data_IF_945138769619
#
_entry.id   IF_945138769619
#
_cell.length_a   1.000
_cell.length_b   1.000
_cell.length_c   1.000
_cell.angle_alpha   90.00
_cell.angle_beta   90.00
_cell.angle_gamma   90.00
#
_symmetry.space_group_name_H-M   'P 1'
#
loop_
_entity.id
_entity.type
_entity.pdbx_description
1 polymer ?
#
# COMPACT_ATOMS: atom_id res chain seq x y z
N UNK A 1 -16.02 -20.72 20.31
CA UNK A 1 -15.32 -19.63 19.69
C UNK A 1 -16.29 -18.52 19.04
N UNK A 2 -16.24 -17.40 19.49
CA UNK A 2 -16.86 -16.67 18.32
C UNK A 2 -16.63 -16.64 16.96
N UNK A 3 -17.25 -17.13 15.96
CA UNK A 3 -16.70 -16.86 14.74
C UNK A 3 -17.00 -15.20 14.24
N UNK A 4 -15.21 -14.69 14.33
CA UNK A 4 -15.14 -13.71 13.92
C UNK A 4 -15.27 -12.84 12.38
N UNK A 5 -16.74 -12.43 12.20
CA UNK A 5 -17.32 -12.01 11.38
C UNK A 5 -17.25 -10.90 10.25
N UNK A 6 -16.26 -10.30 11.28
CA UNK A 6 -15.63 -9.17 10.37
C UNK A 6 -14.47 -9.34 9.41
N UNK A 7 -13.42 -10.64 9.87
CA UNK A 7 -12.30 -10.55 9.04
C UNK A 7 -12.14 -12.28 8.04
N UNK A 8 -12.36 -12.30 6.55
CA UNK A 8 -12.24 -13.28 6.30
C UNK A 8 -11.10 -14.14 6.34
N UNK A 9 -11.68 -15.72 6.04
CA UNK A 9 -10.55 -16.37 6.30
C UNK A 9 -8.84 -16.33 5.86
N UNK A 10 -9.23 -15.64 4.42
CA UNK A 10 -7.74 -15.40 3.49
C UNK A 10 -7.05 -14.02 4.32
N UNK A 11 -7.81 -13.81 5.02
CA UNK A 11 -6.88 -12.32 5.88
C UNK A 11 -6.27 -12.89 7.68
N UNK A 12 -7.43 -13.70 8.07
CA UNK A 12 -6.78 -14.47 8.90
C UNK A 12 -5.65 -15.65 8.52
N UNK A 13 -5.60 -16.27 7.75
CA UNK A 13 -5.16 -16.96 7.28
C UNK A 13 -2.81 -15.96 7.16
N UNK A 14 -3.25 -14.61 6.11
CA UNK A 14 -2.63 -14.03 6.47
C UNK A 14 -2.07 -13.26 7.40
N UNK A 15 -2.37 -13.04 8.10
CA UNK A 15 -1.77 -12.96 9.94
C UNK A 15 -1.53 -13.77 10.55
N UNK A 16 -1.99 -14.97 10.48
CA UNK A 16 -1.33 -16.26 11.38
C UNK A 16 -0.16 -16.32 10.37
N UNK A 17 0.31 -16.60 9.31
CA UNK A 17 1.47 -16.52 8.47
C UNK A 17 2.44 -15.41 9.20
N UNK A 18 2.29 -14.11 9.15
CA UNK A 18 3.19 -12.88 8.92
C UNK A 18 3.11 -12.88 10.89
N UNK A 19 2.63 -13.67 11.70
CA UNK A 19 2.81 -13.95 13.35
C UNK A 19 3.54 -14.68 13.35
N UNK A 20 4.05 -16.10 12.55
CA UNK A 20 4.70 -17.34 12.60
C UNK A 20 5.86 -16.73 12.02
N UNK A 21 6.15 -15.92 10.88
CA UNK A 21 7.43 -15.26 10.13
C UNK A 21 7.70 -13.76 10.75
N UNK A 22 7.45 -13.59 11.81
CA UNK A 22 7.92 -11.79 12.32
C UNK A 22 7.89 -11.33 10.50
N UNK A 23 6.57 -11.42 10.05
CA UNK A 23 6.61 -10.06 9.08
C UNK A 23 5.01 -9.12 9.05
N UNK A 24 5.88 -8.23 8.41
CA UNK A 24 4.48 -6.89 8.23
C UNK A 24 3.34 -7.11 7.72
N UNK A 25 2.39 -7.69 8.40
CA UNK A 25 1.42 -7.88 7.23
C UNK A 25 0.65 -6.40 6.32
N UNK A 26 0.24 -5.33 6.90
CA UNK A 26 -0.14 -4.12 6.10
C UNK A 26 -1.00 -3.48 7.23
N UNK A 27 -1.98 -2.26 6.19
CA UNK A 27 -2.38 -1.32 6.92
C UNK A 27 -3.99 -1.15 6.01
N UNK A 28 -4.66 -0.78 6.66
CA UNK A 28 -6.24 -0.46 6.02
C UNK A 28 -6.99 -1.63 5.98
N UNK A 29 -8.13 -1.45 5.26
CA UNK A 29 -9.39 -2.01 5.02
C UNK A 29 -8.83 -3.71 4.62
N UNK A 30 -9.05 -4.28 5.47
CA UNK A 30 -8.55 -6.00 4.99
C UNK A 30 -9.92 -6.23 4.05
N UNK A 31 -11.12 -5.94 4.16
CA UNK A 31 -11.79 -6.40 2.97
C UNK A 31 -12.51 -4.94 1.48
N UNK A 32 -11.05 -4.45 1.93
CA UNK A 32 -11.28 -3.66 0.35
C UNK A 32 -11.33 -4.02 -0.47
N UNK A 33 -11.49 -3.32 -1.83
CA UNK A 33 -11.09 -4.13 -3.36
C UNK A 33 -9.94 -3.55 -3.64
N UNK A 34 -9.42 -2.74 -3.04
CA UNK A 34 -7.94 -2.18 -3.55
C UNK A 34 -6.71 -2.45 -2.65
N UNK A 35 -5.68 -3.18 -3.38
CA UNK A 35 -4.54 -3.28 -3.09
C UNK A 35 -3.32 -2.41 -3.55
N UNK A 36 -2.73 -1.49 -2.17
CA UNK A 36 -1.75 -0.72 -2.15
C UNK A 36 -0.42 -0.92 -2.03
N UNK A 37 0.94 -1.77 -3.06
CA UNK A 37 1.86 -1.87 -2.47
C UNK A 37 3.33 -0.66 -2.84
N UNK A 38 3.69 -0.52 -1.85
CA UNK A 38 4.63 0.28 -1.89
C UNK A 38 6.36 -0.73 -1.51
N UNK A 39 7.42 0.81 -1.47
CA UNK A 39 8.54 -0.05 -1.23
C UNK A 39 8.74 -0.53 0.39
N UNK A 40 9.21 0.46 0.66
CA UNK A 40 9.07 0.25 2.51
C UNK A 40 8.12 1.46 3.27
N UNK A 41 7.97 1.10 4.67
CA UNK A 41 7.78 2.97 4.92
C UNK A 41 9.04 3.76 5.38
N UNK A 42 8.69 4.88 5.40
CA UNK A 42 10.08 5.36 6.15
C UNK A 42 9.27 6.32 7.45
N UNK A 43 8.82 5.76 8.48
CA UNK A 43 8.27 6.50 9.44
C UNK A 43 9.22 6.62 10.74
N UNK A 44 9.36 7.45 10.96
CA UNK A 44 11.00 8.06 11.73
C UNK A 44 10.61 7.78 13.21
N UNK A 45 9.04 6.92 13.66
CA UNK A 45 9.28 6.74 15.17
C UNK A 45 9.08 5.10 15.16
N UNK A 46 9.50 4.34 14.19
CA UNK A 46 9.81 3.20 14.00
C UNK A 46 11.01 2.80 13.79
N UNK A 47 11.94 1.78 14.85
CA UNK A 47 12.71 1.35 14.87
C UNK A 47 12.93 0.43 12.74
N UNK A 48 14.42 0.21 13.07
CA UNK A 48 14.90 -0.38 11.65
C UNK A 48 13.95 -1.91 11.27
N UNK A 49 14.07 -2.61 12.09
CA UNK A 49 13.15 -3.51 12.25
C UNK A 49 12.22 -4.36 12.86
N UNK A 50 11.52 -3.02 13.32
CA UNK A 50 10.32 -2.97 14.56
C UNK A 50 9.41 -2.89 13.71
N UNK A 51 8.73 -2.74 12.13
CA UNK A 51 7.76 -2.72 11.45
C UNK A 51 6.46 -3.50 11.61
N UNK A 52 6.88 -5.05 11.65
CA UNK A 52 6.27 -5.80 12.02
C UNK A 52 5.91 -6.15 13.12
N UNK A 53 6.52 -6.04 14.15
CA UNK A 53 6.73 -6.16 15.69
C UNK A 53 5.06 -4.95 15.83
N UNK A 54 5.55 -3.73 15.45
CA UNK A 54 4.16 -2.81 16.04
C UNK A 54 3.57 -3.39 15.37
N UNK A 55 3.05 -3.57 13.95
CA UNK A 55 2.05 -4.03 13.10
C UNK A 55 1.12 -5.17 13.87
N UNK A 56 2.14 -6.02 13.96
CA UNK A 56 1.39 -7.09 14.61
C UNK A 56 0.66 -7.23 16.04
N UNK A 57 1.50 -6.11 16.76
CA UNK A 57 0.14 -5.81 17.70
C UNK A 57 -0.49 -5.14 17.95
N UNK A 58 -0.54 -4.55 16.92
CA UNK A 58 -1.96 -3.68 16.71
C UNK A 58 -3.02 -4.71 15.85
N UNK A 59 -2.71 -5.79 15.22
CA UNK A 59 -3.84 -6.34 14.32
C UNK A 59 -4.33 -7.10 15.43
N UNK A 60 -3.40 -7.69 16.33
CA UNK A 60 -4.09 -8.98 17.26
C UNK A 60 -4.86 -7.71 18.35
N UNK A 61 -5.08 -6.83 18.40
CA UNK A 61 -5.77 -6.01 19.69
C UNK A 61 -7.37 -5.91 18.89
N UNK A 62 -7.12 -5.60 17.61
CA UNK A 62 -8.25 -5.52 15.96
C UNK A 62 -8.93 -6.65 16.20
N UNK A 63 -8.27 -7.76 16.11
CA UNK A 63 -8.65 -8.82 15.92
C UNK A 63 -9.21 -9.62 16.80
N UNK A 64 -8.72 -9.42 18.21
CA UNK A 64 -9.10 -9.98 19.39
C UNK A 64 -10.15 -9.31 20.20
N UNK A 65 -10.07 -7.61 20.05
CA UNK A 65 -11.72 -7.24 19.79
C UNK A 65 -13.04 -6.52 19.23
N UNK A 66 -12.63 -7.68 18.12
CA UNK A 66 -13.23 -6.95 16.99
C UNK A 66 -13.39 -6.33 16.89
N UNK A 67 -12.20 -5.18 16.45
CA UNK A 67 -12.42 -3.48 16.39
C UNK A 67 -13.01 -2.90 14.83
N UNK A 68 -13.90 -2.07 14.90
CA UNK A 68 -13.76 -1.91 13.40
C UNK A 68 -13.30 -0.51 13.16
N UNK A 69 -13.46 0.16 12.05
CA UNK A 69 -12.95 1.48 11.40
C UNK A 69 -13.89 2.56 12.03
N UNK A 70 -15.05 2.54 12.88
CA UNK A 70 -16.10 3.20 13.33
C UNK A 70 -15.12 3.75 14.66
N UNK A 71 -14.53 2.21 15.53
CA UNK A 71 -14.23 2.75 16.67
C UNK A 71 -12.72 3.21 16.80
N UNK A 72 -12.10 3.79 15.77
CA UNK A 72 -10.86 4.05 16.02
C UNK A 72 -11.18 5.80 16.02
N UNK A 73 -10.49 6.16 17.02
CA UNK A 73 -10.72 7.95 17.07
C UNK A 73 -9.81 8.70 16.60
N UNK A 74 -9.85 9.66 16.39
CA UNK A 74 -9.38 10.75 16.14
C UNK A 74 -7.75 10.94 16.11
N UNK A 75 -6.83 11.03 15.56
CA UNK A 75 -5.20 10.44 16.20
C UNK A 75 -4.84 9.66 16.18
N UNK A 76 -6.02 8.71 16.37
CA UNK A 76 -5.92 6.55 16.96
C UNK A 76 -3.87 6.49 15.88
N UNK A 77 -3.41 5.80 16.43
CA UNK A 77 -2.23 5.04 15.23
C UNK A 77 -2.56 3.85 15.69
N UNK A 78 -3.40 3.15 14.55
CA UNK A 78 -3.52 1.82 14.18
C UNK A 78 -3.51 0.77 13.14
N UNK A 79 -3.55 -0.32 12.91
CA UNK A 79 -3.54 -0.74 11.37
C UNK A 79 -4.66 -0.55 10.76
N UNK A 80 -5.65 -0.31 11.48
CA UNK A 80 -7.15 -0.90 10.60
C UNK A 80 -7.20 0.27 9.77
N UNK A 81 -7.18 1.78 10.75
CA UNK A 81 -6.77 3.51 10.01
C UNK A 81 -5.79 4.04 10.46
N UNK A 82 -4.66 4.14 9.95
CA UNK A 82 -3.21 5.09 10.46
C UNK A 82 -3.74 6.35 10.52
N UNK A 83 -3.57 6.90 11.55
CA UNK A 83 -2.98 8.70 11.74
C UNK A 83 -4.70 9.12 11.50
N UNK A 84 -5.79 8.16 11.76
CA UNK A 84 -7.20 9.22 11.38
C UNK A 84 -7.37 10.60 11.69
N UNK A 85 -7.75 11.49 10.66
CA UNK A 85 -7.49 12.97 10.68
C UNK A 85 -6.78 13.90 10.19
N UNK A 86 -5.89 13.17 9.41
CA UNK A 86 -5.09 13.89 8.32
C UNK A 86 -6.20 14.65 7.27
N UNK A 87 -5.78 15.58 6.61
CA UNK A 87 -6.02 16.67 5.72
C UNK A 87 -5.34 16.20 4.54
N UNK A 88 -6.55 16.26 3.50
CA UNK A 88 -5.96 16.07 1.86
C UNK A 88 -5.13 17.26 1.21
N UNK A 89 -3.85 17.42 2.42
CA UNK A 89 -3.14 18.33 1.96
C UNK A 89 -1.75 17.74 2.27
N UNK A 90 -0.52 18.18 1.69
CA UNK A 90 0.79 17.66 2.03
C UNK A 90 1.33 17.83 3.35
N UNK A 91 1.74 18.06 4.07
CA UNK A 91 2.67 18.18 4.58
C UNK A 91 4.35 18.32 4.33
N UNK A 92 4.80 19.25 4.73
CA UNK A 92 6.08 20.07 4.27
C UNK A 92 6.97 20.87 5.41
N UNK A 93 8.30 20.33 5.64
CA UNK A 93 9.16 20.90 6.56
C UNK A 93 9.98 21.85 5.42
N UNK A 94 9.99 22.79 5.14
CA UNK A 94 10.79 23.78 4.39
C UNK A 94 12.37 23.63 5.05
N UNK A 95 13.38 24.10 4.04
CA UNK A 95 14.64 24.29 4.62
C UNK A 95 15.30 25.37 5.38
N UNK A 96 14.02 26.53 6.07
CA UNK A 96 14.14 27.58 6.81
C UNK A 96 13.84 26.77 7.79
N UNK A 97 13.08 25.42 8.44
CA UNK A 97 12.19 25.02 9.06
C UNK A 97 11.02 25.55 9.07
N UNK A 98 10.40 26.71 8.80
CA UNK A 98 8.99 26.31 8.36
C UNK A 98 8.12 25.47 7.92
N UNK A 99 7.13 25.15 8.53
CA UNK A 99 5.71 23.54 8.01
C UNK A 99 4.57 24.12 7.10
N UNK A 100 4.42 23.93 6.19
CA UNK A 100 3.38 23.92 5.44
C UNK A 100 2.95 23.13 5.36
N UNK A 101 1.50 22.98 5.44
CA UNK A 101 0.44 22.03 5.53
C UNK A 101 0.40 21.24 7.20
N UNK A 102 0.30 22.35 7.54
CA UNK A 102 0.57 21.02 9.73
C UNK A 102 -0.22 20.15 9.66
N UNK A 103 -1.36 20.29 9.47
CA UNK A 103 -2.17 19.18 9.31
C UNK A 103 -2.54 18.17 8.31
N UNK A 104 -1.66 18.23 7.35
CA UNK A 104 -1.32 17.33 6.14
C UNK A 104 -0.94 16.26 6.18
N UNK A 105 -0.96 15.45 5.26
CA UNK A 105 -0.79 14.10 5.37
C UNK A 105 0.86 13.97 4.80
N UNK A 106 1.23 12.57 4.13
CA UNK A 106 2.94 12.43 3.15
C UNK A 106 2.16 12.87 1.63
N UNK A 107 3.17 12.46 0.67
CA UNK A 107 2.91 12.99 -0.28
C UNK A 107 2.57 11.29 -0.86
N UNK A 108 2.80 10.08 -0.35
CA UNK A 108 2.28 9.05 -1.01
C UNK A 108 1.06 8.66 -0.58
N UNK A 109 0.35 9.07 0.25
CA UNK A 109 -0.95 9.12 0.98
C UNK A 109 -1.95 10.05 0.33
N UNK A 110 -1.41 11.16 0.05
CA UNK A 110 -2.61 12.20 -0.87
C UNK A 110 -2.52 11.82 -2.26
N UNK A 111 -1.31 11.07 -2.43
CA UNK A 111 -1.73 10.33 -3.97
C UNK A 111 -2.48 9.36 -4.06
N UNK A 112 -2.79 8.57 -3.19
CA UNK A 112 -3.09 6.95 -2.41
C UNK A 112 -5.02 7.62 -2.38
N UNK A 113 -5.00 8.41 -2.00
CA UNK A 113 -6.32 9.20 -1.41
C UNK A 113 -6.65 9.67 -2.87
N UNK A 114 -5.55 10.13 -3.83
CA UNK A 114 -7.00 11.33 -4.63
C UNK A 114 -6.90 10.13 -6.02
N UNK A 115 -5.82 8.90 -6.00
CA UNK A 115 -6.25 7.48 -7.05
C UNK A 115 -7.40 6.95 -5.97
N UNK A 116 -7.64 6.53 -5.19
CA UNK A 116 -8.57 6.20 -4.70
C UNK A 116 -10.26 7.00 -5.05
N UNK A 117 -10.34 7.97 -4.83
CA UNK A 117 -11.29 8.98 -5.05
C UNK A 117 -11.79 8.79 -6.50
N UNK A 118 -10.32 8.68 -7.64
CA UNK A 118 -10.79 8.86 -8.84
C UNK A 118 -11.64 7.51 -9.29
N UNK A 119 -10.45 6.48 -8.42
CA UNK A 119 -11.45 4.84 -9.11
C UNK A 119 -12.78 4.81 -8.56
N UNK A 120 -13.48 5.23 -7.39
CA UNK A 120 -14.51 4.68 -6.63
C UNK A 120 -15.25 6.10 -7.34
N UNK A 121 -14.92 7.00 -8.02
CA UNK A 121 -15.65 7.98 -8.63
C UNK A 121 -16.21 9.11 -7.83
N UNK A 122 -15.18 9.40 -6.37
CA UNK A 122 -15.91 9.76 -5.19
C UNK A 122 -15.92 11.33 -5.83
N UNK A 123 -16.58 12.42 -5.29
CA UNK A 123 -16.42 13.77 -5.38
C UNK A 123 -15.25 14.39 -5.13
N UNK A 124 -14.55 14.64 -5.39
CA UNK A 124 -13.39 15.46 -5.79
C UNK A 124 -13.24 16.37 -4.57
N UNK A 125 -12.10 15.80 -3.71
CA UNK A 125 -11.41 16.40 -2.18
C UNK A 125 -10.90 17.40 -2.45
N UNK A 126 -11.32 18.85 -1.55
CA UNK A 126 -10.55 20.24 -1.21
C UNK A 126 -9.33 19.69 0.22
N UNK A 127 -8.43 20.67 0.65
CA UNK A 127 -7.62 21.15 1.02
C UNK A 127 -7.98 20.78 2.81
N UNK A 128 -9.35 21.00 2.78
CA UNK A 128 -9.73 21.24 4.55
C UNK A 128 -10.14 19.51 4.43
N UNK A 129 -10.92 18.68 3.77
CA UNK A 129 -11.31 17.56 3.86
C UNK A 129 -10.66 16.53 4.50
N UNK A 130 -10.63 15.38 4.50
CA UNK A 130 -10.05 14.67 5.32
C UNK A 130 -9.44 13.33 4.47
N UNK A 131 -8.31 12.92 4.68
CA UNK A 131 -8.02 11.56 3.83
C UNK A 131 -8.50 10.32 4.50
N UNK A 132 -9.45 9.61 3.63
CA UNK A 132 -10.45 8.22 4.04
C UNK A 132 -10.05 7.22 3.35
N UNK A 133 -8.84 7.15 2.50
CA UNK A 133 -8.79 6.36 1.06
C UNK A 133 -8.74 4.81 2.33
N UNK A 134 -8.01 4.86 3.91
CA UNK A 134 -7.82 3.67 4.18
C UNK A 134 -9.36 2.41 4.63
N UNK A 135 -10.37 3.48 4.64
CA UNK A 135 -11.69 2.84 4.79
C UNK A 135 -12.33 1.74 2.86
N UNK A 136 -11.03 1.92 2.51
CA UNK A 136 -11.36 1.41 0.68
C UNK A 136 -10.54 0.61 0.38
N UNK A 137 -9.40 0.49 0.90
CA UNK A 137 -7.90 0.27 0.68
C UNK A 137 -7.47 -0.68 1.87
N UNK A 138 -6.60 -2.06 1.14
CA UNK A 138 -5.57 -2.11 1.88
C UNK A 138 -3.79 -1.81 1.33
N UNK A 139 -3.39 -1.13 2.83
CA UNK A 139 -1.74 -1.25 1.84
C UNK A 139 -0.86 -2.42 2.88
N UNK A 140 -0.20 -2.28 1.99
CA UNK A 140 1.05 -3.10 2.25
C UNK A 140 2.43 -2.98 1.87
N UNK A 141 3.92 -3.77 2.37
CA UNK A 141 5.03 -3.05 1.59
C UNK A 141 5.82 -4.05 1.34
N UNK A 142 6.73 -4.02 -0.04
CA UNK A 142 7.60 -5.34 -0.35
C UNK A 142 8.40 -5.26 0.18
N UNK A 143 8.89 -4.31 1.33
CA UNK A 143 10.49 -4.38 2.18
C UNK A 143 9.59 -4.03 3.65
N UNK A 144 10.07 -4.90 4.50
CA UNK A 144 9.61 -4.48 5.71
C UNK A 144 10.66 -3.69 6.74
N UNK A 145 12.14 -3.09 6.22
CA UNK A 145 12.95 -2.74 7.09
C UNK A 145 13.06 -1.28 6.51
N UNK A 146 12.51 -0.53 7.76
CA UNK A 146 12.29 1.30 7.71
C UNK A 146 13.80 1.78 7.21
N UNK A 147 13.05 2.54 6.60
CA UNK A 147 14.60 3.27 5.55
C UNK A 147 13.78 4.68 5.64
N UNK A 148 14.50 5.77 6.11
CA UNK A 148 14.13 7.15 5.59
C UNK A 148 13.96 7.74 3.92
N UNK A 149 15.16 7.06 3.32
CA UNK A 149 15.32 6.81 2.08
C UNK A 149 15.43 5.62 1.79
N UNK A 150 15.26 4.99 0.21
CA UNK A 150 15.12 3.70 0.01
C UNK A 150 16.72 3.31 -0.52
N UNK A 151 17.86 4.49 -0.78
CA UNK A 151 18.77 4.83 -1.41
C UNK A 151 20.00 4.53 -0.17
N UNK A 152 19.33 5.03 1.00
CA UNK A 152 20.17 4.58 2.29
C UNK A 152 20.68 2.85 2.98
N UNK A 153 19.75 2.51 2.24
CA UNK A 153 20.58 0.77 2.64
C UNK A 153 21.04 0.52 1.58
N UNK A 154 21.86 0.12 0.88
CA UNK A 154 22.67 -0.69 -0.41
C UNK A 154 21.58 -1.91 -0.93
N UNK A 155 21.52 -2.00 -2.25
CA UNK A 155 21.25 -3.01 -3.06
C UNK A 155 21.44 -4.43 -2.58
N UNK A 156 22.51 -4.92 -1.73
CA UNK A 156 22.94 -5.65 -1.92
C UNK A 156 23.49 -5.99 -0.34
N UNK A 157 22.39 -5.50 0.42
CA UNK A 157 22.23 -5.34 1.92
C UNK A 157 21.51 -7.08 1.79
N UNK A 158 22.09 -7.90 2.28
CA UNK A 158 21.49 -9.72 2.89
C UNK A 158 20.47 -9.55 3.46
N UNK A 159 19.97 -8.00 4.34
CA UNK A 159 18.90 -7.99 5.48
C UNK A 159 17.76 -7.98 4.48
N UNK A 160 18.27 -6.67 3.23
CA UNK A 160 17.31 -6.07 2.82
C UNK A 160 16.67 -7.41 1.69
N UNK A 161 17.44 -8.25 0.84
CA UNK A 161 16.82 -8.89 0.40
C UNK A 161 16.30 -9.74 1.00
N UNK A 162 16.60 -10.37 1.62
CA UNK A 162 15.94 -11.66 2.86
C UNK A 162 14.76 -10.75 3.43
N UNK A 163 14.52 -9.73 3.40
CA UNK A 163 13.40 -8.73 4.03
C UNK A 163 12.50 -9.23 2.58
N UNK A 164 12.90 -8.54 1.52
CA UNK A 164 11.93 -8.79 0.00
C UNK A 164 11.54 -10.07 -0.30
N UNK A 165 12.64 -11.16 0.33
CA UNK A 165 12.05 -12.67 -0.40
C UNK A 165 11.30 -13.12 0.39
N UNK A 166 11.01 -12.83 1.95
CA UNK A 166 10.03 -13.24 2.64
C UNK A 166 8.66 -12.61 2.45
N UNK A 167 9.07 -11.00 2.31
CA UNK A 167 7.69 -10.41 2.09
C UNK A 167 7.05 -10.95 0.56
N UNK A 168 8.11 -11.72 -0.19
CA UNK A 168 7.53 -12.21 -1.11
C UNK A 168 6.39 -13.43 -1.30
N UNK A 169 6.49 -14.32 -0.23
CA UNK A 169 6.27 -15.45 0.00
C UNK A 169 4.98 -15.09 0.69
N UNK A 170 4.53 -14.04 1.18
CA UNK A 170 3.61 -13.40 2.28
C UNK A 170 3.00 -13.01 0.93
N UNK A 171 3.02 -12.13 0.78
CA UNK A 171 2.59 -11.27 -0.90
C UNK A 171 1.79 -12.31 -1.87
N UNK A 172 2.28 -13.82 -1.70
CA UNK A 172 1.99 -14.67 -2.64
C UNK A 172 0.90 -15.92 -2.39
N UNK A 173 0.15 -15.35 -0.75
CA UNK A 173 -0.72 -15.87 -0.75
C UNK A 173 -2.06 -15.46 -0.84
N UNK A 174 -3.22 -16.34 -0.95
CA UNK A 174 -4.43 -15.84 -1.32
C UNK A 174 -5.12 -14.57 -0.84
N UNK A 175 -4.79 -13.85 -0.09
CA UNK A 175 -5.32 -12.47 0.63
C UNK A 175 -4.85 -11.48 -0.18
N UNK A 176 -3.46 -11.56 -0.69
CA UNK A 176 -3.07 -10.71 -1.62
C UNK A 176 -3.32 -10.28 -3.15
N UNK A 177 -3.45 -11.71 -3.43
CA UNK A 177 -3.79 -12.27 -4.94
C UNK A 177 -4.84 -11.71 -5.39
N UNK A 178 -6.60 -11.66 -4.12
CA UNK A 178 -7.62 -11.79 -4.51
C UNK A 178 -8.33 -10.73 -4.49
N UNK A 179 -7.47 -9.44 -4.33
CA UNK A 179 -8.16 -7.77 -4.27
C UNK A 179 -8.43 -7.88 -5.84
N UNK A 180 -9.48 -6.83 -6.33
CA UNK A 180 -10.01 -6.52 -7.90
C UNK A 180 -8.89 -5.59 -8.67
N UNK A 181 -8.10 -4.36 -7.42
CA UNK A 181 -7.20 -3.79 -8.34
C UNK A 181 -5.91 -3.64 -7.52
N UNK A 182 -4.78 -4.25 -7.70
CA UNK A 182 -3.52 -3.82 -7.14
C UNK A 182 -2.95 -2.93 -7.55
N UNK A 183 -2.24 -2.26 -6.95
CA UNK A 183 -1.16 -0.41 -6.99
C UNK A 183 0.08 -0.89 -6.77
N UNK A 184 1.34 -1.92 -7.45
CA UNK A 184 2.38 -1.70 -7.27
C UNK A 184 3.38 -0.67 -7.44
N UNK A 185 3.15 0.68 -6.37
CA UNK A 185 3.91 1.62 -6.49
C UNK A 185 5.41 1.34 -6.04
N UNK A 186 6.44 0.88 -6.88
CA UNK A 186 7.76 0.25 -6.16
C UNK A 186 8.91 0.36 -7.33
N UNK A 187 8.28 1.11 -8.44
CA UNK A 187 9.43 1.17 -9.37
C UNK A 187 10.47 -0.12 -10.17
N UNK A 188 11.23 -0.05 -10.07
CA UNK A 188 12.46 -1.10 -10.34
C UNK A 188 12.77 -2.42 -9.05
N UNK A 189 11.97 -1.89 -7.82
CA UNK A 189 12.35 -3.00 -7.28
C UNK A 189 12.45 -4.27 -7.11
N UNK A 190 11.56 -4.70 -8.36
CA UNK A 190 10.99 -5.99 -8.47
C UNK A 190 12.14 -6.70 -9.66
N UNK A 191 13.04 -5.29 -10.50
CA UNK A 191 14.38 -5.92 -11.11
C UNK A 191 16.02 -6.23 -9.80
N UNK A 192 15.45 -4.93 -9.25
CA UNK A 192 16.76 -4.83 -7.90
C UNK A 192 16.72 -6.14 -7.00
N UNK A 193 15.84 -6.37 -6.75
CA UNK A 193 15.40 -7.63 -5.78
C UNK A 193 14.90 -9.17 -6.15
N UNK A 194 14.81 -9.22 -7.96
CA UNK A 194 14.56 -10.28 -8.19
C UNK A 194 13.24 -10.83 -7.69
N UNK A 195 11.97 -9.73 -7.62
CA UNK A 195 11.06 -10.13 -7.17
C UNK A 195 10.10 -10.12 -8.28
N UNK A 196 9.31 -11.56 -7.88
CA UNK A 196 8.40 -12.14 -9.84
C UNK A 196 6.83 -11.77 -9.31
N UNK A 197 6.93 -10.57 -10.13
CA UNK A 197 5.53 -9.95 -10.09
C UNK A 197 3.96 -11.06 -10.83
N UNK A 198 5.11 -11.75 -11.59
CA UNK A 198 3.63 -12.39 -11.90
C UNK A 198 3.52 -13.83 -11.08
N UNK A 199 4.38 -14.54 -10.88
CA UNK A 199 4.12 -15.40 -10.01
C UNK A 199 3.65 -15.09 -8.38
N UNK A 200 4.27 -14.30 -8.35
CA UNK A 200 3.81 -13.32 -6.93
C UNK A 200 2.23 -13.45 -6.54
N UNK A 201 1.41 -12.56 -7.66
CA UNK A 201 0.11 -12.04 -7.91
C UNK A 201 -0.36 -12.55 -8.66
N UNK A 202 -0.01 -13.84 -9.74
CA UNK A 202 -0.68 -14.78 -10.35
C UNK A 202 -1.48 -14.08 -10.96
N UNK A 203 -0.38 -13.33 -11.76
CA UNK A 203 -0.68 -11.99 -13.01
C UNK A 203 0.24 -12.76 -14.58
N UNK A 204 -0.31 -11.85 -15.59
CA UNK A 204 0.40 -11.73 -16.57
C UNK A 204 0.47 -10.15 -17.65
N UNK A 205 1.96 -9.83 -17.55
CA UNK A 205 2.33 -8.75 -18.12
C UNK A 205 1.51 -8.74 -19.13
N UNK A 206 1.06 -7.54 -19.96
CA UNK A 206 0.60 -7.44 -21.44
C UNK A 206 1.53 -7.28 -22.30
N UNK A 207 3.16 -6.79 -21.75
CA UNK A 207 3.88 -7.12 -22.99
C UNK A 207 4.29 -5.63 -23.09
N UNK A 208 3.52 -4.56 -22.54
CA UNK A 208 4.09 -3.08 -23.25
C UNK A 208 3.88 -2.25 -21.95
N UNK A 209 5.15 -1.39 -22.00
CA UNK A 209 4.84 -0.37 -20.53
C UNK A 209 4.18 0.85 -21.27
N UNK A 210 3.13 1.77 -20.83
CA UNK A 210 2.67 2.57 -21.26
C UNK A 210 3.19 4.21 -20.30
N UNK A 211 4.08 4.85 -21.31
CA UNK A 211 4.68 5.84 -21.08
C UNK A 211 3.87 7.20 -21.17
N UNK A 212 4.13 7.93 -20.39
CA UNK A 212 3.23 9.06 -20.14
C UNK A 212 3.76 10.82 -20.36
N UNK A 213 5.06 10.25 -19.23
CA UNK A 213 6.88 11.29 -19.59
C UNK A 213 7.47 10.71 -18.98
N UNK A 214 8.27 11.61 -18.71
CA UNK A 214 9.69 10.98 -18.52
C UNK A 214 9.54 10.66 -16.54
N UNK A 215 9.82 9.53 -16.51
CA UNK A 215 9.58 9.09 -15.18
C UNK A 215 8.37 8.63 -14.75
N UNK A 216 7.24 9.04 -15.82
CA UNK A 216 5.93 8.82 -15.47
C UNK A 216 5.69 7.71 -16.47
N UNK A 217 5.32 6.00 -15.61
CA UNK A 217 4.94 5.00 -16.48
C UNK A 217 4.00 3.99 -15.99
N UNK A 218 3.40 2.94 -16.38
CA UNK A 218 2.71 2.17 -16.10
C UNK A 218 2.58 0.84 -16.46
N UNK A 219 2.69 -0.52 -16.36
CA UNK A 219 2.36 -1.59 -16.94
C UNK A 219 1.21 -2.15 -16.35
N UNK A 220 0.49 -2.76 -17.17
CA UNK A 220 -0.42 -3.72 -16.99
C UNK A 220 -0.55 -4.81 -17.18
N UNK A 221 -0.82 -5.46 -15.84
CA UNK A 221 -1.17 -7.37 -15.42
C UNK A 221 -2.28 -7.55 -15.26
N UNK A 222 -2.25 -8.60 -15.61
CA UNK A 222 -4.31 -9.41 -15.39
C UNK A 222 -3.86 -10.92 -15.41
N UNK A 223 -5.03 -11.19 -14.32
CA UNK A 223 -5.07 -12.86 -14.04
C UNK A 223 -5.01 -13.82 -14.90
N UNK A 224 -6.29 -12.86 -16.24
CA UNK A 224 -6.27 -13.60 -17.83
C UNK A 224 -6.00 -12.47 -18.68
N UNK A 225 -5.66 -12.74 -19.73
CA UNK A 225 -5.33 -11.31 -21.15
C UNK A 225 -6.43 -11.80 -21.61
N UNK A 226 -7.61 -12.40 -21.39
CA UNK A 226 -8.60 -12.54 -22.51
C UNK A 226 -9.59 -11.79 -21.87
N UNK A 227 -10.08 -12.14 -20.65
CA UNK A 227 -11.20 -11.72 -20.30
C UNK A 227 -10.74 -11.36 -18.09
N UNK A 228 -10.25 -10.66 -17.87
CA UNK A 228 -9.92 -10.19 -16.59
C UNK A 228 -10.62 -9.84 -15.80
N UNK A 229 -10.70 -10.69 -14.41
CA UNK A 229 -11.48 -10.05 -13.56
C UNK A 229 -10.85 -9.35 -12.22
N UNK A 230 -9.40 -9.07 -12.54
CA UNK A 230 -8.32 -8.17 -11.41
C UNK A 230 -7.14 -8.19 -12.64
N UNK A 231 -6.83 -6.91 -11.90
CA UNK A 231 -5.98 -5.88 -12.70
C UNK A 231 -4.56 -5.50 -11.47
N UNK A 232 -3.46 -5.82 -12.10
CA UNK A 232 -2.56 -5.44 -11.08
C UNK A 232 -1.59 -4.33 -11.99
N UNK A 233 -1.26 -3.10 -11.62
CA UNK A 233 -0.85 -1.60 -12.10
C UNK A 233 0.53 -1.91 -11.41
N UNK A 234 1.41 -2.15 -12.52
CA UNK A 234 3.09 -1.73 -11.66
C UNK A 234 3.50 -0.61 -12.40
N UNK A 235 3.95 0.38 -11.50
CA UNK A 235 4.48 1.67 -11.66
C UNK A 235 5.60 2.34 -10.73
N UNK A 236 6.17 3.96 -11.13
CA UNK A 236 6.70 4.20 -10.05
C UNK A 236 5.96 4.64 -8.61
N UNK A 237 7.12 4.29 -8.03
CA UNK A 237 6.82 5.11 -6.52
C UNK A 237 5.79 6.25 -6.54
N UNK A 238 4.81 6.51 -5.63
CA UNK A 238 4.24 7.75 -5.53
C UNK A 238 4.60 8.47 -4.36
N UNK A 239 5.98 9.38 -4.97
CA UNK A 239 6.58 10.00 -4.18
C UNK A 239 6.98 11.28 -5.36
N UNK A 240 8.23 11.79 -4.56
CA UNK A 240 8.41 12.80 -5.53
C UNK A 240 8.44 13.07 -7.57
N UNK A 241 7.85 14.25 -7.75
CA UNK A 241 7.47 14.05 -9.62
C UNK A 241 6.91 13.39 -10.07
N UNK A 242 5.69 12.28 -9.13
CA UNK A 242 4.77 11.85 -10.07
C UNK A 242 3.81 13.05 -10.29
N UNK A 243 3.13 12.84 -11.25
CA UNK A 243 1.75 13.49 -12.06
C UNK A 243 0.25 13.33 -11.73
N UNK A 244 -0.25 14.19 -12.06
CA UNK A 244 -1.81 13.76 -11.53
C UNK A 244 -2.39 12.92 -12.62
N UNK A 245 -1.63 13.15 -13.91
CA UNK A 245 -2.03 12.82 -14.99
C UNK A 245 -1.80 11.14 -15.25
N UNK A 246 -0.43 10.52 -14.76
CA UNK A 246 -0.43 9.41 -14.29
C UNK A 246 -1.62 8.58 -13.33
N UNK A 247 -2.15 9.37 -12.17
CA UNK A 247 -3.19 8.96 -11.05
C UNK A 247 -4.08 8.79 -11.97
N UNK A 248 -4.43 9.62 -13.02
CA UNK A 248 -5.73 9.92 -13.85
C UNK A 248 -5.70 8.57 -14.77
N UNK A 249 -4.61 8.33 -15.67
CA UNK A 249 -4.40 7.53 -16.25
C UNK A 249 -4.72 5.72 -15.86
N UNK A 250 -3.63 5.53 -14.51
CA UNK A 250 -4.05 4.55 -13.98
C UNK A 250 -5.71 4.47 -13.15
N UNK A 251 -6.15 5.24 -12.40
CA UNK A 251 -7.45 5.10 -12.09
C UNK A 251 -8.61 4.72 -13.40
N UNK A 252 -8.40 5.34 -14.72
CA UNK A 252 -8.77 5.15 -15.46
C UNK A 252 -9.04 2.95 -16.15
N UNK A 253 -8.16 2.73 -16.02
CA UNK A 253 -7.94 1.69 -16.16
C UNK A 253 -8.64 0.46 -14.95
N UNK A 254 -8.34 0.79 -13.39
CA UNK A 254 -8.65 0.09 -12.69
C UNK A 254 -10.19 0.04 -12.68
N UNK A 255 -10.91 1.08 -12.97
CA UNK A 255 -12.69 1.76 -12.87
C UNK A 255 -12.95 0.29 -13.24
N UNK A 256 -13.12 -0.56 -14.37
CA UNK A 256 -13.87 -1.54 -14.98
C UNK A 256 -13.83 -2.55 -14.02
N UNK A 257 -12.67 -2.78 -13.10
CA UNK A 257 -12.73 -3.86 -11.97
C UNK A 257 -13.37 -3.49 -10.53
N UNK A 258 -14.02 -2.56 -10.58
CA UNK A 258 -14.96 -2.23 -9.10
C UNK A 258 -16.04 -1.81 -9.03
#
# INVERSE_FOLDING_TARGET
>A
MKENLRFNNDFLEAYDYSKANGLYLGLGNPMGKILLIGKETSDDKIGFDEMSKVNLKSWNDIISTNKSIEDVGFLEDNALFPWKGQKFTIRRIKKDGTISGETGTSTTWYYYQYLTDLILKKTPKVKEDLIDFHEYCFQSEMNQLNAKKSNDIPKNDLRRIKSIKDREKLLALNYFRNFDVIILASGHYHKDFDFDIQKTFGVKWTGNTNVLSKGNWYNLHYDNLEKPKRILIHTRQFSTLITKELIEAIANECRSFI
#
